data_IF_348056061239
#
_entry.id   IF_348056061239
#
_cell.length_a   1.000
_cell.length_b   1.000
_cell.length_c   1.000
_cell.angle_alpha   90.00
_cell.angle_beta   90.00
_cell.angle_gamma   90.00
#
_symmetry.space_group_name_H-M   'P 1'
#
loop_
_entity.id
_entity.type
_entity.pdbx_description
1 polymer ?
#
# COMPACT_ATOMS: atom_id res chain seq x y z
N UNK A 1 6.78 -16.89 -15.91
CA UNK A 1 5.86 -15.48 -15.29
C UNK A 1 5.45 -15.25 -16.61
N UNK A 2 4.21 -15.02 -16.84
CA UNK A 2 3.53 -14.50 -17.95
C UNK A 2 3.74 -12.70 -17.83
N UNK A 3 3.80 -12.04 -18.73
CA UNK A 3 3.54 -10.31 -18.67
C UNK A 3 2.56 -10.05 -19.38
N UNK A 4 1.19 -9.51 -18.69
CA UNK A 4 -0.21 -9.29 -19.04
C UNK A 4 0.19 -7.58 -19.87
N UNK A 5 -0.57 -7.02 -21.13
CA UNK A 5 -0.78 -5.82 -20.72
C UNK A 5 -1.26 -4.78 -19.77
N UNK A 6 -2.15 -5.31 -18.73
CA UNK A 6 -2.38 -4.74 -17.51
C UNK A 6 -1.43 -5.24 -16.55
N UNK A 7 -0.51 -5.73 -16.60
CA UNK A 7 0.25 -5.46 -15.73
C UNK A 7 1.28 -4.14 -15.61
N UNK A 8 1.33 -3.35 -17.19
CA UNK A 8 1.98 -2.64 -17.88
C UNK A 8 0.82 -1.02 -17.41
N UNK A 9 -0.61 -1.19 -17.81
CA UNK A 9 -0.94 -0.08 -17.67
C UNK A 9 -2.31 -0.46 -16.84
N UNK A 10 -2.30 0.40 -15.44
CA UNK A 10 -2.72 0.27 -14.35
C UNK A 10 -3.84 1.61 -14.43
N UNK A 11 -4.94 1.93 -14.10
CA UNK A 11 -5.15 2.53 -13.25
C UNK A 11 -5.21 2.61 -12.02
N UNK A 12 -4.67 3.89 -11.55
CA UNK A 12 -4.35 4.25 -10.06
C UNK A 12 -4.12 5.86 -10.60
N UNK A 13 -3.47 6.71 -8.82
CA UNK A 13 -3.85 7.91 -8.40
C UNK A 13 -1.84 8.35 -8.95
N UNK A 14 -1.72 9.33 -9.56
CA UNK A 14 -0.34 10.06 -9.18
C UNK A 14 -0.46 10.85 -7.64
N UNK A 15 0.85 11.38 -7.48
CA UNK A 15 2.07 11.29 -8.47
C UNK A 15 2.94 10.14 -8.84
N UNK A 16 2.80 9.05 -8.20
CA UNK A 16 3.94 8.25 -8.17
C UNK A 16 3.44 6.86 -7.90
N UNK A 17 3.31 5.75 -8.82
CA UNK A 17 3.41 4.25 -8.91
C UNK A 17 3.68 3.65 -7.87
N UNK A 18 5.12 3.86 -7.36
CA UNK A 18 6.11 3.61 -6.01
C UNK A 18 5.99 3.97 -4.98
N UNK A 19 5.56 5.61 -4.86
CA UNK A 19 4.78 6.18 -3.67
C UNK A 19 3.79 6.30 -3.31
N UNK A 20 2.93 6.28 -4.09
CA UNK A 20 1.26 6.37 -3.86
C UNK A 20 0.73 4.86 -3.53
N UNK A 21 0.55 4.83 -5.24
CA UNK A 21 -0.13 3.70 -5.51
C UNK A 21 0.39 1.90 -4.30
N UNK A 22 1.45 2.25 -4.67
CA UNK A 22 2.06 0.78 -3.93
C UNK A 22 2.29 1.16 -2.42
N UNK A 23 2.45 2.26 -1.85
CA UNK A 23 1.90 2.33 -0.74
C UNK A 23 0.52 2.04 0.12
N UNK A 24 0.05 2.24 -0.96
CA UNK A 24 -2.59 2.57 -0.75
C UNK A 24 -1.93 1.41 -0.80
N UNK A 25 -2.09 0.37 -1.85
CA UNK A 25 -1.97 -1.39 -2.04
C UNK A 25 -1.39 -2.08 -0.28
N UNK A 26 -0.47 -1.46 -0.27
CA UNK A 26 -0.08 -2.25 1.20
C UNK A 26 -0.77 -2.08 2.17
N UNK A 27 -1.15 -0.55 2.19
CA UNK A 27 -2.10 -0.70 3.50
C UNK A 27 -3.82 -1.02 3.63
N UNK A 28 -4.11 -1.44 2.79
CA UNK A 28 -5.06 -2.09 2.06
C UNK A 28 -5.22 -3.49 2.20
N UNK A 29 -4.06 -4.01 1.81
CA UNK A 29 -3.87 -5.25 1.88
C UNK A 29 -3.43 -6.08 3.96
N UNK A 30 -2.88 -4.74 4.68
CA UNK A 30 -2.85 -4.49 6.06
C UNK A 30 -4.39 -5.05 6.89
N UNK A 31 -4.76 -3.63 6.38
CA UNK A 31 -6.26 -3.96 6.89
C UNK A 31 -7.34 -4.90 6.78
N UNK A 32 -7.17 -5.51 5.24
CA UNK A 32 -7.68 -6.96 5.25
C UNK A 32 -7.47 -8.05 6.07
N UNK A 33 -5.77 -8.07 6.00
CA UNK A 33 -5.20 -9.04 7.45
C UNK A 33 -5.98 -9.01 8.56
N UNK A 34 -6.44 -7.72 9.14
CA UNK A 34 -6.96 -7.27 10.04
C UNK A 34 -7.98 -8.24 10.45
N UNK A 35 -9.23 -7.49 9.55
CA UNK A 35 -10.55 -8.11 9.08
C UNK A 35 -10.81 -9.97 8.98
N UNK A 36 -9.59 -10.55 8.13
CA UNK A 36 -9.78 -11.47 7.52
C UNK A 36 -9.11 -12.49 9.30
N UNK A 37 -8.46 -11.99 10.29
CA UNK A 37 -8.08 -12.35 11.42
C UNK A 37 -8.81 -12.11 12.82
N UNK A 38 -9.87 -11.31 12.36
CA UNK A 38 -10.97 -10.63 13.06
C UNK A 38 -10.63 -9.65 14.47
N UNK A 39 -9.45 -9.28 13.97
CA UNK A 39 -8.72 -8.29 14.62
C UNK A 39 -8.84 -6.76 14.49
N UNK A 40 -9.60 -6.85 13.68
CA UNK A 40 -10.35 -5.46 12.71
C UNK A 40 -10.81 -4.31 14.00
N UNK A 41 -11.85 -5.02 14.37
CA UNK A 41 -12.56 -4.63 15.77
C UNK A 41 -11.90 -4.01 16.76
N UNK A 42 -10.86 -4.87 17.23
CA UNK A 42 -10.09 -4.44 18.64
C UNK A 42 -8.93 -3.67 18.14
N UNK A 43 -8.51 -3.00 17.08
CA UNK A 43 -7.48 -2.33 16.00
C UNK A 43 -7.45 -1.05 17.65
N UNK A 44 -6.78 -0.69 18.28
CA UNK A 44 -7.22 0.81 19.02
C UNK A 44 -6.56 1.89 18.64
N UNK A 45 -5.20 1.10 17.48
CA UNK A 45 -4.14 2.07 16.80
C UNK A 45 -3.62 1.40 15.80
N UNK A 46 -2.84 2.39 14.98
CA UNK A 46 -2.03 1.52 13.95
C UNK A 46 -0.35 2.57 13.82
N UNK A 47 0.33 1.98 13.30
CA UNK A 47 1.89 2.49 13.41
C UNK A 47 2.08 2.42 11.92
N UNK A 48 3.03 3.22 11.54
CA UNK A 48 3.30 3.09 9.97
C UNK A 48 4.95 3.56 9.90
N UNK A 49 5.71 2.80 9.88
CA UNK A 49 7.34 3.30 9.72
C UNK A 49 7.32 3.30 8.04
N UNK A 50 7.77 4.22 7.26
CA UNK A 50 8.45 4.67 6.59
C UNK A 50 9.90 4.14 6.20
N UNK A 51 10.84 3.57 5.58
CA UNK A 51 12.14 3.39 5.45
C UNK A 51 12.68 3.79 4.31
N UNK A 52 13.84 3.72 3.91
CA UNK A 52 14.93 4.12 2.77
C UNK A 52 14.19 5.17 2.30
N UNK A 53 14.04 4.98 1.22
CA UNK A 53 13.85 6.15 -0.60
C UNK A 53 12.42 6.47 -0.21
N UNK A 54 11.38 5.49 -0.05
CA UNK A 54 9.79 5.73 0.47
C UNK A 54 9.84 6.79 1.64
N UNK A 55 10.94 6.79 2.86
CA UNK A 55 11.07 7.57 4.01
C UNK A 55 11.89 9.07 3.86
N UNK A 56 12.22 8.93 2.59
CA UNK A 56 13.00 10.37 2.46
C UNK A 56 12.20 10.87 1.25
N UNK A 57 11.41 10.21 0.74
CA UNK A 57 10.56 11.60 -0.45
C UNK A 57 9.00 11.37 -0.78
N UNK A 58 8.77 10.55 0.30
CA UNK A 58 7.11 10.05 0.35
C UNK A 58 6.06 11.20 0.87
N UNK A 59 6.80 12.34 1.40
CA UNK A 59 5.90 13.58 1.66
C UNK A 59 5.95 15.15 0.28
N UNK A 60 6.47 14.05 -0.82
CA UNK A 60 6.73 15.36 -1.68
C UNK A 60 5.33 14.99 -2.61
#
# INVERSE_FOLDING_TARGET
MSLSVFDLFKIGIGPSSSHTVGPMRAAARFAEGLRREGLLEATASVKVELYGSLGATGKG
#
